data_IF_438593763420
#
_entry.id   IF_438593763420
#
_cell.length_a   1.000
_cell.length_b   1.000
_cell.length_c   1.000
_cell.angle_alpha   90.00
_cell.angle_beta   90.00
_cell.angle_gamma   90.00
#
_symmetry.space_group_name_H-M   'P 1'
#
loop_
_entity.id
_entity.type
_entity.pdbx_description
1 polymer ?
#
# COMPACT_ATOMS: atom_id res chain seq x y z
N UNK A 1 20.90 32.48 22.60
CA UNK A 1 19.69 31.44 21.62
C UNK A 1 19.41 30.37 22.06
N UNK A 2 18.73 30.45 22.77
CA UNK A 2 18.26 28.81 23.54
C UNK A 2 17.64 28.33 21.97
N UNK A 3 18.42 27.08 21.75
CA UNK A 3 18.25 26.41 20.58
C UNK A 3 16.79 25.60 21.28
N UNK A 4 15.89 25.46 20.52
CA UNK A 4 14.44 24.83 21.33
C UNK A 4 15.04 23.38 20.92
N UNK A 5 14.25 22.42 21.89
CA UNK A 5 14.71 21.39 22.01
C UNK A 5 14.16 20.51 20.90
N UNK A 6 14.70 19.77 20.21
CA UNK A 6 14.50 19.01 19.02
C UNK A 6 13.84 17.89 19.34
N UNK A 7 12.32 17.82 19.50
CA UNK A 7 11.59 17.00 20.14
C UNK A 7 10.81 16.17 18.25
N UNK A 8 10.52 15.04 18.87
CA UNK A 8 9.63 14.53 17.71
C UNK A 8 8.12 13.36 18.39
N UNK A 9 7.52 13.32 17.97
CA UNK A 9 6.07 12.32 18.32
C UNK A 9 6.44 11.75 17.51
N UNK A 10 6.22 10.29 17.90
CA UNK A 10 5.93 8.80 17.21
C UNK A 10 4.96 8.21 17.31
N UNK A 11 4.33 8.35 16.05
CA UNK A 11 2.10 8.27 16.28
C UNK A 11 2.73 6.35 15.85
N UNK A 12 2.09 5.48 16.82
CA UNK A 12 1.57 3.98 16.17
C UNK A 12 0.02 3.96 16.08
N UNK A 13 -0.67 4.07 14.98
CA UNK A 13 -1.90 3.52 14.80
C UNK A 13 -2.24 2.01 15.18
N UNK A 14 -2.15 1.33 16.00
CA UNK A 14 -2.44 -0.52 16.35
C UNK A 14 -3.59 -0.56 16.34
N UNK A 15 -4.34 -1.83 16.02
CA UNK A 15 -5.50 -2.49 15.68
C UNK A 15 -6.14 -2.49 17.00
N UNK A 16 -5.75 -2.22 18.23
CA UNK A 16 -6.56 -2.32 19.67
C UNK A 16 -6.13 -0.38 19.97
N UNK A 17 -5.12 -0.06 20.16
CA UNK A 17 -4.51 1.07 20.55
C UNK A 17 -3.86 2.15 19.68
N UNK A 18 -4.36 3.46 19.55
CA UNK A 18 -3.13 4.73 19.34
C UNK A 18 -2.24 4.71 19.99
N UNK A 19 -1.22 4.84 19.79
CA UNK A 19 -0.15 4.96 21.24
C UNK A 19 0.61 6.02 20.47
N UNK A 20 1.28 6.89 21.18
CA UNK A 20 2.49 8.28 21.31
C UNK A 20 3.69 7.72 22.04
N UNK A 21 4.42 8.64 21.46
CA UNK A 21 5.97 8.52 22.16
C UNK A 21 6.78 9.84 21.75
N UNK A 22 7.10 10.30 22.67
CA UNK A 22 7.35 12.01 22.46
C UNK A 22 9.09 11.64 22.75
N UNK A 23 9.73 12.31 22.02
CA UNK A 23 11.50 12.02 22.25
C UNK A 23 12.04 12.99 21.95
N UNK A 24 13.18 13.41 23.08
CA UNK A 24 14.29 14.51 22.58
C UNK A 24 15.53 13.55 21.57
N UNK A 25 15.54 14.19 20.88
CA UNK A 25 16.31 13.78 19.63
C UNK A 25 17.96 14.08 19.80
N UNK A 26 18.08 15.06 20.55
CA UNK A 26 19.61 15.56 21.34
C UNK A 26 20.02 14.72 22.32
N UNK A 27 18.61 14.61 23.07
CA UNK A 27 19.50 13.41 24.39
C UNK A 27 19.17 12.23 24.01
N UNK A 28 18.48 11.88 23.27
CA UNK A 28 17.65 10.27 22.80
C UNK A 28 17.28 9.71 23.87
N UNK A 29 16.26 10.84 24.42
CA UNK A 29 15.44 10.33 26.07
C UNK A 29 13.68 10.09 25.74
N UNK A 30 12.92 9.66 26.12
CA UNK A 30 11.61 9.49 26.09
C UNK A 30 11.27 10.30 26.86
N UNK A 31 10.66 11.22 26.58
CA UNK A 31 10.20 12.07 27.08
C UNK A 31 8.47 12.09 27.90
N UNK A 32 8.04 11.31 26.99
CA UNK A 32 6.27 10.79 27.69
C UNK A 32 5.89 10.30 27.09
N UNK A 33 4.34 9.98 26.88
CA UNK A 33 3.85 8.94 26.16
C UNK A 33 2.19 8.97 26.22
N UNK A 34 1.36 9.07 25.39
CA UNK A 34 -0.02 8.76 25.54
C UNK A 34 -0.80 7.91 24.80
N UNK A 35 -1.90 7.54 25.10
CA UNK A 35 -2.68 6.54 24.37
C UNK A 35 -4.04 6.82 24.42
N UNK A 36 -4.49 6.14 23.33
CA UNK A 36 -5.97 6.44 22.79
C UNK A 36 -6.59 5.14 22.36
N UNK A 37 -7.87 5.03 22.10
CA UNK A 37 -8.36 3.79 21.58
C UNK A 37 -8.34 3.68 20.23
N UNK A 38 -7.98 2.37 19.44
CA UNK A 38 -7.78 2.75 17.93
C UNK A 38 -9.11 2.67 17.26
N UNK A 39 -9.59 3.79 16.66
CA UNK A 39 -10.85 4.45 15.60
C UNK A 39 -10.09 3.96 14.21
N UNK A 40 -9.96 3.23 14.02
CA UNK A 40 -10.19 2.73 12.47
C UNK A 40 -10.96 2.58 12.08
N UNK A 41 -12.47 2.04 12.18
CA UNK A 41 -13.14 1.72 11.86
C UNK A 41 -14.23 3.06 11.36
N UNK A 42 -13.37 4.11 11.71
CA UNK A 42 -14.25 5.33 12.06
C UNK A 42 -13.31 6.28 11.81
N UNK A 43 -12.80 7.24 11.97
CA UNK A 43 -11.93 8.29 11.87
C UNK A 43 -10.60 8.16 12.64
N UNK A 44 -9.47 7.77 11.99
CA UNK A 44 -8.04 7.96 13.16
C UNK A 44 -7.92 8.68 13.78
N UNK A 45 -8.16 10.10 13.62
CA UNK A 45 -7.78 11.31 14.12
C UNK A 45 -8.42 11.55 15.53
N UNK A 46 -9.82 10.78 15.61
CA UNK A 46 -10.13 10.77 17.03
C UNK A 46 -9.46 9.72 17.93
N UNK A 47 -8.76 8.96 17.57
CA UNK A 47 -7.74 7.77 18.44
C UNK A 47 -6.73 8.46 18.59
N UNK A 48 -6.22 9.25 17.51
CA UNK A 48 -5.17 10.28 17.58
C UNK A 48 -5.36 11.72 18.82
N UNK A 49 -6.79 12.10 18.93
CA UNK A 49 -6.72 12.84 19.83
C UNK A 49 -6.70 12.44 21.35
N UNK A 50 -7.19 11.29 21.25
CA UNK A 50 -7.56 11.04 22.47
C UNK A 50 -6.22 10.61 22.92
N UNK A 51 -5.26 10.09 22.31
CA UNK A 51 -3.97 9.42 22.69
C UNK A 51 -3.31 11.31 22.97
N UNK A 52 -3.18 12.03 22.38
CA UNK A 52 -2.36 13.25 22.63
C UNK A 52 -3.63 13.87 23.93
N UNK A 53 -4.55 13.76 24.45
CA UNK A 53 -5.17 14.13 25.72
C UNK A 53 -4.57 13.31 26.55
N UNK A 54 -4.66 12.02 26.42
CA UNK A 54 -3.77 11.04 27.86
C UNK A 54 -2.85 11.89 27.74
N UNK A 55 -1.96 11.86 27.06
CA UNK A 55 0.12 12.51 26.96
C UNK A 55 -0.42 13.94 27.69
N UNK A 56 -1.10 14.78 27.18
CA UNK A 56 -1.30 16.34 28.18
C UNK A 56 -1.75 15.50 29.42
N UNK A 57 -2.40 15.05 29.43
CA UNK A 57 -3.41 15.24 31.32
C UNK A 57 -1.55 14.74 32.17
N UNK A 58 -1.06 14.08 31.58
CA UNK A 58 -0.05 13.69 32.01
C UNK A 58 1.59 14.69 31.83
N UNK A 59 1.68 15.59 31.07
CA UNK A 59 2.55 16.29 31.48
C UNK A 59 2.48 18.13 31.18
N UNK A 60 1.27 17.95 31.01
CA UNK A 60 0.42 19.69 31.32
C UNK A 60 0.70 19.78 29.63
N UNK A 61 0.57 21.27 29.27
CA UNK A 61 0.96 21.57 27.85
C UNK A 61 1.56 20.73 27.46
N UNK A 62 1.55 20.16 25.67
CA UNK A 62 2.19 19.74 24.50
C UNK A 62 3.31 20.66 24.17
N UNK A 63 4.32 20.31 23.83
CA UNK A 63 5.50 21.02 23.46
C UNK A 63 5.37 21.04 22.13
N UNK A 64 5.73 21.96 21.41
CA UNK A 64 5.83 21.90 20.09
C UNK A 64 7.09 20.61 19.29
N UNK A 65 6.39 20.11 19.25
CA UNK A 65 7.59 19.14 17.79
C UNK A 65 7.73 19.30 16.67
N UNK A 66 9.33 19.31 16.82
CA UNK A 66 9.85 19.40 14.82
C UNK A 66 9.05 18.43 14.00
N UNK A 67 9.15 16.91 14.49
CA UNK A 67 8.91 15.95 14.05
C UNK A 67 7.84 14.94 14.51
N UNK A 68 6.78 14.92 13.40
CA UNK A 68 5.49 14.01 13.48
C UNK A 68 5.61 12.79 12.35
N UNK A 69 6.02 11.70 13.03
CA UNK A 69 6.30 10.61 12.27
C UNK A 69 5.48 9.40 13.06
N UNK A 70 4.09 9.04 11.95
CA UNK A 70 3.05 7.73 12.04
C UNK A 70 3.65 7.04 10.99
N UNK A 71 3.38 5.48 11.77
CA UNK A 71 2.90 4.33 11.33
C UNK A 71 1.62 3.76 11.51
N UNK A 72 0.72 2.39 10.58
CA UNK A 72 -0.54 1.92 10.79
C UNK A 72 -0.03 0.66 10.79
N UNK A 73 -0.76 -0.09 11.94
CA UNK A 73 -1.04 -1.43 11.53
C UNK A 73 -2.57 -1.72 12.02
N UNK A 74 -2.85 -0.81 11.62
CA UNK A 74 -4.33 -0.92 12.27
C UNK A 74 -5.99 -0.84 11.33
N UNK A 75 -5.48 -0.71 9.89
CA UNK A 75 -6.72 -1.26 9.35
C UNK A 75 -6.81 -2.30 9.08
N UNK A 76 -6.28 -3.26 9.25
CA UNK A 76 -5.64 -4.73 8.45
C UNK A 76 -4.73 -3.72 7.33
N UNK A 77 -3.54 -5.44 7.19
CA UNK A 77 -3.08 -4.89 6.24
C UNK A 77 -3.54 -4.61 4.90
N UNK A 78 -2.70 -3.87 4.21
CA UNK A 78 -3.12 -3.26 2.44
C UNK A 78 -3.82 -4.45 1.75
N UNK A 79 -4.82 -4.59 1.61
CA UNK A 79 -5.72 -5.44 0.64
C UNK A 79 -5.41 -5.78 -0.61
N UNK A 80 -4.42 -6.67 -0.90
CA UNK A 80 -4.06 -6.67 -2.64
C UNK A 80 -4.59 -7.81 -3.66
N UNK A 81 -5.05 -7.61 -4.50
CA UNK A 81 -5.93 -8.29 -5.72
C UNK A 81 -4.40 -8.23 -6.60
N UNK A 82 -4.29 -9.37 -6.97
CA UNK A 82 -3.11 -9.86 -7.97
C UNK A 82 -3.30 -10.13 -9.76
N UNK A 83 -3.32 -9.75 -10.88
CA UNK A 83 -3.61 -10.25 -11.65
C UNK A 83 -2.71 -10.23 -12.62
N UNK A 84 -2.15 -11.66 -13.17
CA UNK A 84 -1.07 -11.61 -13.95
C UNK A 84 -0.89 -13.20 -15.21
N UNK A 85 -0.14 -12.84 -15.59
CA UNK A 85 -0.70 -13.79 -16.84
C UNK A 85 -0.32 -15.58 -16.82
N UNK A 86 0.05 -16.17 -15.78
CA UNK A 86 0.23 -17.74 -15.30
C UNK A 86 0.14 -17.93 -13.47
N UNK A 87 -0.86 -18.55 -13.32
CA UNK A 87 -1.32 -18.53 -11.72
C UNK A 87 -0.13 -18.92 -10.83
N UNK A 88 0.75 -20.04 -10.66
CA UNK A 88 2.14 -20.41 -9.84
C UNK A 88 3.05 -19.17 -9.71
N UNK A 89 3.17 -18.29 -11.01
CA UNK A 89 4.06 -17.26 -10.95
C UNK A 89 3.53 -16.32 -10.54
N UNK A 90 2.53 -15.63 -11.28
CA UNK A 90 1.64 -14.61 -10.81
C UNK A 90 1.74 -14.39 -9.25
N UNK A 91 1.40 -15.77 -8.68
CA UNK A 91 0.55 -15.84 -7.27
C UNK A 91 2.09 -16.00 -6.22
N UNK A 92 3.11 -16.13 -6.64
CA UNK A 92 4.36 -16.02 -6.02
C UNK A 92 5.19 -15.10 -6.09
N UNK A 93 4.77 -14.11 -7.12
CA UNK A 93 5.72 -12.56 -7.42
C UNK A 93 5.01 -11.83 -6.40
N UNK A 94 3.79 -11.72 -6.69
CA UNK A 94 2.64 -11.29 -6.37
C UNK A 94 3.19 -11.43 -4.40
N UNK A 95 2.46 -12.55 -4.36
CA UNK A 95 2.83 -12.53 -2.54
C UNK A 95 4.12 -12.04 -1.99
N UNK A 96 5.23 -12.58 -2.81
CA UNK A 96 6.85 -12.05 -2.36
C UNK A 96 6.52 -10.34 -2.30
N UNK A 97 5.85 -9.49 -3.22
CA UNK A 97 5.73 -7.96 -2.90
C UNK A 97 5.14 -7.81 -2.39
N UNK A 98 3.71 -8.52 -2.05
CA UNK A 98 2.83 -8.03 -1.22
C UNK A 98 3.30 -8.17 0.06
N UNK A 99 3.63 -9.46 0.43
CA UNK A 99 4.50 -10.01 1.90
C UNK A 99 5.40 -8.66 2.45
N UNK A 100 6.35 -8.35 1.11
CA UNK A 100 7.68 -7.16 1.70
C UNK A 100 7.22 -5.72 1.49
N UNK A 101 5.99 -5.83 1.03
CA UNK A 101 5.34 -4.10 1.38
C UNK A 101 4.44 -4.11 2.60
N UNK A 102 4.14 -5.04 3.39
CA UNK A 102 2.99 -4.97 4.65
C UNK A 102 1.54 -5.02 4.00
N UNK A 103 1.56 -5.57 2.70
CA UNK A 103 0.08 -6.08 1.87
C UNK A 103 -0.16 -7.25 1.99
N UNK A 104 -1.57 -7.74 2.34
CA UNK A 104 -1.93 -9.05 2.24
C UNK A 104 -2.92 -9.22 1.07
N UNK A 105 -2.28 -10.36 0.24
CA UNK A 105 -2.95 -10.54 -0.88
C UNK A 105 -4.13 -11.17 -0.25
N UNK A 106 -5.48 -10.38 -1.13
CA UNK A 106 -6.96 -11.37 -0.76
C UNK A 106 -8.03 -11.88 -1.95
N UNK A 107 -6.70 -11.33 -2.69
CA UNK A 107 -7.32 -12.38 -4.25
C UNK A 107 -5.67 -12.43 -5.52
N UNK A 108 -6.06 -13.26 -6.31
CA UNK A 108 -5.08 -13.60 -7.05
C UNK A 108 -5.75 -14.03 -8.66
N UNK A 109 -5.71 -13.73 -9.56
CA UNK A 109 -6.59 -13.97 -10.59
C UNK A 109 -4.97 -14.26 -11.92
N UNK A 110 -5.23 -15.33 -12.74
CA UNK A 110 -4.36 -15.32 -13.79
C UNK A 110 -5.56 -15.73 -15.02
N UNK A 111 -4.27 -15.46 -16.42
CA UNK A 111 -4.70 -15.38 -17.38
C UNK A 111 -5.88 -14.04 -17.60
N UNK A 112 -6.66 -14.45 -18.88
CA UNK A 112 -7.39 -13.18 -18.68
C UNK A 112 -8.41 -13.39 -18.03
N UNK A 113 -8.95 -12.19 -17.43
CA UNK A 113 -10.18 -11.92 -16.47
C UNK A 113 -11.16 -12.56 -17.36
N UNK A 114 -12.22 -12.92 -16.29
CA UNK A 114 -13.61 -13.36 -16.65
C UNK A 114 -14.65 -12.01 -16.70
N UNK A 115 -15.61 -12.06 -16.56
CA UNK A 115 -16.50 -11.01 -16.19
C UNK A 115 -16.85 -11.85 -14.81
N UNK A 116 -17.39 -12.65 -14.27
CA UNK A 116 -17.02 -13.63 -13.14
C UNK A 116 -15.92 -12.81 -12.09
N UNK A 117 -14.73 -12.93 -12.55
CA UNK A 117 -13.43 -12.71 -11.83
C UNK A 117 -13.65 -11.01 -11.86
N UNK A 118 -14.24 -10.45 -12.65
CA UNK A 118 -14.12 -8.92 -12.35
C UNK A 118 -15.25 -8.68 -11.59
N UNK A 119 -16.65 -9.16 -11.83
CA UNK A 119 -17.60 -9.10 -10.37
C UNK A 119 -16.80 -9.56 -8.83
N UNK A 120 -15.98 -10.28 -8.35
CA UNK A 120 -15.18 -11.10 -7.75
C UNK A 120 -14.72 -10.14 -6.95
N UNK A 121 -13.92 -9.66 -8.22
CA UNK A 121 -12.67 -8.56 -7.65
C UNK A 121 -13.35 -6.96 -7.41
N UNK A 122 -14.52 -6.99 -7.75
CA UNK A 122 -15.05 -5.44 -7.35
C UNK A 122 -16.12 -5.65 -6.08
N UNK A 123 -16.94 -7.55 -5.83
CA UNK A 123 -17.03 -7.58 -4.66
C UNK A 123 -16.10 -7.50 -3.43
N UNK A 124 -14.84 -8.21 -3.36
CA UNK A 124 -14.05 -7.67 -2.21
C UNK A 124 -13.17 -6.91 -1.87
N UNK A 125 -13.41 -5.54 -3.22
CA UNK A 125 -13.40 -3.68 -3.12
C UNK A 125 -11.94 -3.57 -2.44
N UNK A 126 -10.76 -4.31 -3.23
CA UNK A 126 -9.24 -4.02 -2.61
C UNK A 126 -8.58 -2.49 -2.69
N UNK A 127 -7.92 -2.85 -1.85
CA UNK A 127 -7.41 -1.31 -1.84
C UNK A 127 -6.16 -0.62 -2.72
N UNK A 128 -5.58 -2.11 -3.54
CA UNK A 128 -4.53 -2.16 -4.66
C UNK A 128 -5.08 -3.22 -5.57
N UNK A 129 -4.26 -3.29 -6.84
CA UNK A 129 -4.14 -4.12 -7.44
C UNK A 129 -2.75 -4.19 -8.14
N UNK A 130 -2.02 -5.68 -8.14
CA UNK A 130 -1.45 -5.72 -8.86
C UNK A 130 -1.13 -6.09 -10.02
N UNK A 131 -1.10 -5.50 -11.38
CA UNK A 131 -1.72 -6.11 -13.02
C UNK A 131 -0.07 -6.51 -13.27
N UNK A 132 0.51 -7.53 -13.12
CA UNK A 132 1.46 -8.45 -13.60
C UNK A 132 1.51 -9.04 -15.37
N UNK A 133 2.57 -8.63 -15.82
CA UNK A 133 2.70 -9.59 -17.44
C UNK A 133 3.12 -10.67 -17.74
N UNK A 134 3.79 -11.07 -18.39
CA UNK A 134 4.59 -11.88 -19.52
C UNK A 134 5.92 -12.00 -18.53
N UNK A 135 6.71 -12.32 -19.43
CA UNK A 135 8.28 -11.81 -19.69
C UNK A 135 8.56 -10.74 -20.25
N UNK A 136 9.14 -9.70 -20.33
CA UNK A 136 9.96 -8.91 -21.13
C UNK A 136 10.23 -9.46 -22.80
N UNK A 137 9.70 -8.97 -23.75
CA UNK A 137 9.70 -9.56 -25.06
C UNK A 137 8.42 -10.97 -25.01
N UNK A 138 7.87 -11.18 -24.51
CA UNK A 138 6.86 -12.48 -23.80
C UNK A 138 5.62 -11.83 -24.71
N UNK A 139 4.50 -12.69 -23.81
CA UNK A 139 2.76 -12.36 -24.55
C UNK A 139 2.42 -11.03 -23.84
N UNK A 140 2.32 -10.05 -24.29
CA UNK A 140 1.82 -8.80 -24.56
C UNK A 140 0.19 -9.19 -24.70
N UNK A 141 -0.47 -9.35 -24.73
CA UNK A 141 -1.81 -9.37 -24.92
C UNK A 141 -2.78 -9.29 -24.04
N UNK A 142 -2.16 -10.56 -23.02
CA UNK A 142 -2.99 -10.35 -21.88
C UNK A 142 -3.32 -9.75 -20.77
N UNK A 143 -1.66 -9.11 -20.86
CA UNK A 143 -2.10 -8.22 -19.29
C UNK A 143 -2.58 -6.85 -20.04
N UNK A 144 -2.46 -6.66 -21.65
CA UNK A 144 -3.62 -5.24 -22.10
C UNK A 144 -4.94 -5.61 -22.09
N UNK A 145 -5.41 -6.75 -22.25
CA UNK A 145 -6.91 -7.86 -22.34
C UNK A 145 -7.01 -7.42 -21.05
N UNK A 146 -6.55 -7.29 -19.63
CA UNK A 146 -6.28 -8.06 -18.06
C UNK A 146 -6.71 -5.83 -17.92
N UNK A 147 -5.56 -5.14 -18.74
CA UNK A 147 -6.10 -3.88 -18.40
C UNK A 147 -7.14 -3.14 -19.19
N UNK A 148 -7.81 -3.35 -20.50
CA UNK A 148 -8.80 -3.14 -20.76
C UNK A 148 -10.33 -3.42 -20.22
N UNK A 149 -10.65 -4.71 -18.80
CA UNK A 149 -11.51 -5.03 -18.67
C UNK A 149 -11.36 -4.25 -17.01
N UNK A 150 -10.07 -3.95 -16.55
CA UNK A 150 -10.07 -3.09 -15.46
C UNK A 150 -10.72 -2.07 -15.53
N UNK A 151 -10.24 -1.42 -16.69
CA UNK A 151 -10.45 0.10 -16.94
C UNK A 151 -12.19 0.12 -17.13
N UNK A 152 -12.64 -1.11 -17.81
CA UNK A 152 -14.01 -1.17 -17.97
C UNK A 152 -15.29 -1.52 -16.65
N UNK A 153 -14.95 -1.99 -15.45
CA UNK A 153 -14.90 -2.29 -14.38
C UNK A 153 -14.97 -1.15 -13.24
N UNK A 154 -15.77 -1.41 -12.26
CA UNK A 154 -16.29 -0.40 -11.15
C UNK A 154 -15.15 -0.32 -10.01
N UNK A 155 -14.08 -1.02 -10.15
CA UNK A 155 -12.58 -0.83 -9.55
C UNK A 155 -12.16 0.86 -9.11
N UNK A 156 -12.33 1.14 -8.14
CA UNK A 156 -11.83 2.48 -8.27
C UNK A 156 -10.46 2.57 -7.53
N UNK A 157 -9.54 1.61 -6.80
CA UNK A 157 -8.92 1.75 -6.22
C UNK A 157 -7.52 1.69 -7.28
N UNK A 158 -6.00 2.65 -6.39
CA UNK A 158 -4.82 2.20 -7.02
C UNK A 158 -4.10 0.92 -8.03
N UNK A 159 -4.19 1.14 -9.28
CA UNK A 159 -3.03 -0.35 -9.77
C UNK A 159 -2.19 0.20 -10.05
N UNK A 160 -1.26 -0.50 -9.75
CA UNK A 160 0.73 -1.06 -9.81
C UNK A 160 0.04 -2.13 -11.08
N UNK A 161 1.04 -1.50 -12.29
CA UNK A 161 1.74 -2.13 -13.61
C UNK A 161 2.99 -2.55 -13.43
N UNK A 162 3.01 -3.66 -13.54
CA UNK A 162 4.44 -4.46 -13.52
C UNK A 162 4.84 -5.63 -14.19
N UNK A 163 4.26 -5.00 -15.87
CA UNK A 163 4.25 -5.99 -16.72
C UNK A 163 5.36 -5.67 -17.51
N UNK A 164 5.50 -6.83 -18.92
CA UNK A 164 6.20 -6.23 -19.86
C UNK A 164 6.76 -5.22 -20.30
N UNK A 165 7.94 -5.04 -20.88
CA UNK A 165 8.00 -3.21 -21.10
C UNK A 165 7.67 -2.98 -22.58
N UNK A 166 7.09 -3.92 -23.22
CA UNK A 166 6.82 -3.71 -24.58
C UNK A 166 5.18 -3.19 -24.21
N UNK A 167 4.41 -3.81 -23.42
CA UNK A 167 2.94 -3.42 -23.27
C UNK A 167 2.63 -2.35 -22.22
N UNK A 168 3.56 -2.42 -20.88
CA UNK A 168 3.59 -1.55 -19.79
C UNK A 168 3.06 0.00 -20.47
N UNK A 169 3.25 0.57 -21.13
CA UNK A 169 2.82 1.81 -21.82
C UNK A 169 1.96 2.07 -22.66
N UNK A 170 0.93 0.74 -22.76
CA UNK A 170 -0.16 1.15 -23.44
C UNK A 170 -1.17 0.20 -22.11
N UNK A 171 -1.42 -0.41 -21.42
CA UNK A 171 -1.62 -0.77 -20.45
C UNK A 171 -2.07 -0.09 -19.18
N UNK A 172 -0.81 1.12 -18.83
CA UNK A 172 -1.04 2.12 -18.31
C UNK A 172 -2.00 3.06 -19.01
N UNK A 173 -1.98 3.28 -20.44
CA UNK A 173 -2.66 4.21 -21.37
C UNK A 173 -4.15 4.41 -21.02
N UNK A 174 -4.46 3.08 -21.13
CA UNK A 174 -5.62 2.68 -20.90
C UNK A 174 -6.74 2.63 -19.63
N UNK A 175 -5.65 2.38 -18.81
CA UNK A 175 -6.29 2.34 -17.12
C UNK A 175 -6.26 4.13 -17.23
N UNK A 176 -5.73 4.73 -17.02
CA UNK A 176 -5.79 6.49 -16.46
C UNK A 176 -6.38 6.81 -17.39
N UNK A 177 -6.86 6.73 -18.85
CA UNK A 177 -8.22 7.11 -19.55
C UNK A 177 -9.17 6.82 -19.12
N UNK A 178 -9.61 5.69 -18.02
CA UNK A 178 -10.84 5.25 -17.96
C UNK A 178 -10.61 5.86 -16.13
N UNK A 179 -9.68 6.89 -16.03
CA UNK A 179 -9.78 7.70 -14.61
C UNK A 179 -9.16 6.85 -13.44
N UNK A 180 -8.36 5.77 -13.73
CA UNK A 180 -7.90 4.79 -12.45
C UNK A 180 -6.57 5.23 -12.34
N UNK A 181 -5.87 5.09 -11.01
CA UNK A 181 -4.73 6.13 -10.23
C UNK A 181 -3.45 4.48 -10.88
N UNK A 182 -2.76 5.17 -11.64
CA UNK A 182 -2.00 3.65 -11.98
C UNK A 182 -0.37 4.90 -11.51
N UNK A 183 0.58 3.63 -11.42
CA UNK A 183 1.77 3.27 -11.15
C UNK A 183 2.29 2.28 -11.86
N UNK A 184 3.17 2.66 -12.47
CA UNK A 184 4.52 1.91 -13.78
C UNK A 184 5.70 1.40 -13.01
N UNK A 185 6.08 0.24 -12.70
CA UNK A 185 7.11 -0.31 -12.38
C UNK A 185 7.62 -1.17 -13.29
N UNK A 186 9.07 -1.90 -12.93
CA UNK A 186 9.91 -2.88 -13.32
C UNK A 186 8.93 -4.29 -13.72
N UNK A 187 8.95 -5.10 -14.37
CA UNK A 187 8.37 -6.17 -14.35
C UNK A 187 8.60 -7.42 -13.05
N UNK A 188 8.21 -7.64 -12.53
CA UNK A 188 8.31 -8.49 -11.59
C UNK A 188 9.03 -10.17 -11.99
N UNK A 189 8.39 -10.02 -13.18
CA UNK A 189 9.59 -11.62 -13.91
C UNK A 189 9.90 -10.99 -15.22
N UNK A 190 10.78 -10.24 -15.74
CA UNK A 190 11.46 -10.05 -16.56
C UNK A 190 12.05 -11.10 -17.62
N UNK A 191 12.50 -12.47 -16.96
CA UNK A 191 13.19 -13.11 -17.85
C UNK A 191 12.04 -14.72 -16.82
N UNK A 192 11.60 -15.55 -18.01
CA UNK A 192 11.25 -17.33 -17.53
C UNK A 192 12.23 -17.45 -16.14
N UNK A 193 10.70 -17.45 -15.30
CA UNK A 193 11.96 -18.28 -13.80
C UNK A 193 13.07 -17.24 -13.35
N UNK A 194 13.07 -16.02 -13.62
CA UNK A 194 13.84 -15.02 -12.55
C UNK A 194 12.80 -13.98 -11.92
N UNK A 195 12.74 -14.02 -10.61
CA UNK A 195 11.84 -12.83 -10.23
C UNK A 195 12.58 -11.17 -9.79
N UNK A 196 11.75 -10.67 -9.97
CA UNK A 196 12.57 -9.05 -10.01
C UNK A 196 11.23 -8.49 -8.71
N UNK A 197 10.99 -8.45 -7.43
CA UNK A 197 10.08 -7.83 -6.75
C UNK A 197 10.34 -7.06 -6.13
N UNK A 198 11.61 -6.44 -6.25
CA UNK A 198 11.67 -5.35 -5.61
C UNK A 198 11.29 -3.72 -6.01
N UNK A 199 10.70 -3.98 -7.35
CA UNK A 199 10.87 -2.40 -8.22
C UNK A 199 9.29 -2.09 -7.58
N UNK A 200 8.65 -3.44 -7.66
CA UNK A 200 7.00 -4.24 -7.76
C UNK A 200 7.06 -3.50 -6.07
N UNK A 201 7.45 -3.81 -5.17
CA UNK A 201 7.35 -3.58 -3.71
C UNK A 201 7.34 -2.39 -3.48
N UNK A 202 8.54 -1.62 -3.86
CA UNK A 202 8.46 -0.18 -3.67
C UNK A 202 7.64 0.01 -4.42
N UNK A 203 7.18 0.22 -5.13
CA UNK A 203 5.92 0.92 -6.13
C UNK A 203 4.44 0.76 -4.94
N UNK A 204 4.66 -0.60 -4.43
CA UNK A 204 3.17 -0.65 -3.61
C UNK A 204 3.51 0.11 -1.97
N UNK A 205 4.69 0.29 -1.69
CA UNK A 205 4.90 1.09 -0.77
C UNK A 205 4.33 2.94 -0.86
N UNK A 206 4.28 2.97 -1.92
CA UNK A 206 4.38 4.88 -2.23
C UNK A 206 2.82 5.23 -2.68
N UNK A 207 1.92 4.25 -3.41
CA UNK A 207 0.66 3.95 -3.13
C UNK A 207 0.29 4.53 -2.04
#
# INVERSE_FOLDING_TARGET
>A
MSRGRNLALLIDFGSTFTKLRAVDLDTSEIIGSGQGPSTVATDVTDGLHAALGDFENQIGDLPEFEHRLACSSAAGGLGMVTVGLVRELTAEAAKQAALGAGAKLTGAFSYGLTPDDITEIEAQAPDIILLAGGTDGGNADVILENAGRLAASAVACPIVVAGNREATPDAQAVLEKAGKPVTVTANVMPEFGTLDVEPARDAIRKV
#
